data_IF_693198799215
#
_entry.id   IF_693198799215
#
_cell.length_a   1.000
_cell.length_b   1.000
_cell.length_c   1.000
_cell.angle_alpha   90.00
_cell.angle_beta   90.00
_cell.angle_gamma   90.00
#
_symmetry.space_group_name_H-M   'P 1'
#
loop_
_entity.id
_entity.type
_entity.pdbx_description
1 polymer ?
#
# COMPACT_ATOMS: atom_id res chain seq x y z
N UNK A 1 11.45 -28.83 -44.93
CA UNK A 1 10.62 -27.58 -44.78
C UNK A 1 9.74 -27.19 -43.69
N UNK A 2 9.08 -28.65 -43.22
CA UNK A 2 8.14 -28.91 -42.72
C UNK A 2 8.00 -28.55 -40.88
N UNK A 3 9.13 -28.70 -40.87
CA UNK A 3 9.74 -29.28 -39.32
C UNK A 3 9.87 -27.15 -38.89
N UNK A 4 10.32 -26.82 -39.39
CA UNK A 4 10.34 -25.31 -38.65
C UNK A 4 8.90 -24.19 -38.57
N UNK A 5 8.15 -24.57 -39.29
CA UNK A 5 7.14 -23.84 -39.18
C UNK A 5 6.44 -24.76 -37.61
N UNK A 6 6.51 -25.92 -37.23
CA UNK A 6 5.82 -25.82 -36.28
C UNK A 6 6.72 -25.44 -34.84
N UNK A 7 7.52 -24.98 -35.18
CA UNK A 7 8.39 -24.56 -34.20
C UNK A 7 8.06 -23.38 -33.82
N UNK A 8 7.80 -22.68 -34.84
CA UNK A 8 7.70 -21.16 -35.21
C UNK A 8 6.21 -20.89 -34.24
N UNK A 9 5.18 -22.13 -34.96
CA UNK A 9 3.71 -21.90 -34.35
C UNK A 9 3.89 -22.55 -32.64
N UNK A 10 4.30 -23.23 -32.47
CA UNK A 10 4.78 -23.13 -30.64
C UNK A 10 5.63 -22.11 -30.00
N UNK A 11 6.00 -21.31 -30.37
CA UNK A 11 7.39 -20.52 -30.09
C UNK A 11 5.85 -18.81 -29.97
N UNK A 12 5.13 -18.95 -31.42
CA UNK A 12 3.81 -17.82 -30.86
C UNK A 12 2.67 -17.92 -30.21
N UNK A 13 2.88 -19.43 -29.48
CA UNK A 13 1.39 -19.72 -28.61
C UNK A 13 2.38 -19.45 -27.23
N UNK A 14 3.30 -19.86 -27.06
CA UNK A 14 4.13 -19.63 -25.49
C UNK A 14 4.55 -18.26 -25.37
N UNK A 15 4.54 -17.38 -26.46
CA UNK A 15 4.49 -15.85 -26.59
C UNK A 15 3.31 -15.15 -25.62
N UNK A 16 1.92 -15.82 -25.85
CA UNK A 16 0.69 -15.10 -25.69
C UNK A 16 0.37 -15.73 -24.11
N UNK A 17 0.97 -16.42 -23.31
CA UNK A 17 0.55 -16.36 -21.80
C UNK A 17 1.05 -15.00 -21.28
N UNK A 18 -0.48 -14.42 -20.84
CA UNK A 18 0.20 -12.84 -20.58
C UNK A 18 0.90 -13.63 -19.30
N UNK A 19 1.77 -12.68 -19.11
CA UNK A 19 2.98 -13.03 -17.87
C UNK A 19 2.24 -12.98 -16.63
N UNK A 20 2.15 -13.68 -15.99
CA UNK A 20 1.46 -14.14 -14.55
C UNK A 20 2.09 -13.25 -13.42
N UNK A 21 3.48 -12.46 -14.42
CA UNK A 21 4.28 -11.74 -14.04
C UNK A 21 3.57 -9.99 -13.40
N UNK A 22 2.80 -9.56 -13.84
CA UNK A 22 2.20 -8.21 -14.30
C UNK A 22 1.06 -8.02 -13.76
N UNK A 23 0.29 -8.88 -12.36
CA UNK A 23 -1.10 -8.52 -11.48
C UNK A 23 -0.51 -7.17 -10.86
N UNK A 24 -0.91 -6.10 -11.57
CA UNK A 24 -1.44 -5.00 -11.21
C UNK A 24 -2.52 -5.32 -9.80
N UNK A 25 -2.57 -4.98 -8.55
CA UNK A 25 -3.34 -5.18 -8.06
C UNK A 25 -4.24 -3.97 -7.48
N UNK A 26 -5.25 -3.35 -8.57
CA UNK A 26 -5.72 -1.63 -7.83
C UNK A 26 -6.53 -2.28 -7.07
N UNK A 27 -7.05 -1.80 -5.99
CA UNK A 27 -8.08 -1.39 -5.00
C UNK A 27 -8.54 -0.30 -4.13
N UNK A 28 -9.65 -0.18 -4.07
CA UNK A 28 -9.75 0.79 -3.22
C UNK A 28 -10.17 0.60 -2.20
N UNK A 29 -9.52 1.75 -1.10
CA UNK A 29 -9.64 1.32 0.00
C UNK A 29 -10.33 2.77 1.16
N UNK A 30 -10.27 2.29 2.08
CA UNK A 30 -11.35 3.26 3.27
C UNK A 30 -10.46 3.25 4.36
N UNK A 31 -10.55 4.31 4.65
CA UNK A 31 -10.33 4.70 6.27
C UNK A 31 -11.12 4.83 7.26
N UNK A 32 -10.98 3.24 7.82
CA UNK A 32 -11.60 3.27 9.37
C UNK A 32 -12.43 3.90 10.17
N UNK A 33 -10.23 4.33 10.74
CA UNK A 33 -9.74 4.79 11.99
C UNK A 33 -8.78 6.12 10.88
N UNK A 34 -8.77 7.25 11.61
CA UNK A 34 -8.12 8.63 11.03
C UNK A 34 -7.99 9.32 12.64
N UNK A 35 -6.08 9.32 13.11
CA UNK A 35 -5.90 10.11 14.58
C UNK A 35 -4.46 10.85 13.56
N UNK A 36 -4.74 12.11 13.95
CA UNK A 36 -3.75 12.78 14.14
C UNK A 36 -3.42 13.92 15.18
N UNK A 37 -2.17 14.40 14.97
CA UNK A 37 -1.52 15.55 16.25
C UNK A 37 -2.31 17.00 16.28
N UNK A 38 -3.19 17.20 17.06
CA UNK A 38 -4.16 18.59 16.68
C UNK A 38 -3.37 19.32 17.83
N UNK A 39 -4.05 20.95 17.84
CA UNK A 39 -3.69 21.82 19.33
C UNK A 39 -4.55 21.25 20.17
N UNK A 40 -4.77 21.32 21.44
CA UNK A 40 -5.49 20.74 22.33
C UNK A 40 -6.01 21.92 23.11
N UNK A 41 -7.38 22.22 23.41
CA UNK A 41 -8.07 22.82 23.75
C UNK A 41 -8.84 22.71 25.50
N UNK A 42 -8.52 23.28 25.97
CA UNK A 42 -8.43 25.00 26.03
C UNK A 42 -6.75 24.46 26.18
N UNK A 43 -6.26 26.14 25.70
CA UNK A 43 -4.39 26.37 25.87
C UNK A 43 -4.24 26.41 27.32
N UNK A 44 -3.21 26.12 28.42
CA UNK A 44 -2.06 25.63 27.37
C UNK A 44 -1.57 23.86 27.45
N UNK A 45 -3.29 23.02 26.70
CA UNK A 45 -3.22 21.87 26.64
C UNK A 45 -2.44 21.40 24.89
N UNK A 46 -1.10 20.98 25.12
CA UNK A 46 -0.23 20.39 24.33
C UNK A 46 -1.17 19.70 23.26
N UNK A 47 0.02 19.49 22.34
CA UNK A 47 -0.67 18.90 21.56
C UNK A 47 -0.87 17.12 21.96
N UNK A 48 -2.57 16.67 21.26
CA UNK A 48 -2.97 15.68 21.41
C UNK A 48 -3.49 15.02 20.16
N UNK A 49 -3.57 13.53 20.41
CA UNK A 49 -4.19 12.99 19.38
C UNK A 49 -5.69 13.30 19.53
N UNK A 50 -6.10 13.34 18.39
CA UNK A 50 -7.28 13.80 17.40
C UNK A 50 -8.01 13.18 16.75
N UNK A 51 -9.48 12.82 16.46
CA UNK A 51 -9.73 11.88 15.50
C UNK A 51 -9.76 13.17 14.01
N UNK A 52 -9.45 12.12 12.95
CA UNK A 52 -9.20 13.32 11.70
C UNK A 52 -10.27 12.56 10.65
N UNK A 53 -10.91 13.49 9.87
CA UNK A 53 -11.48 12.59 8.67
C UNK A 53 -10.75 12.18 7.88
N UNK A 54 -11.75 10.79 7.82
CA UNK A 54 -11.33 9.61 6.88
C UNK A 54 -11.17 9.63 5.62
N UNK A 55 -11.07 8.53 4.81
CA UNK A 55 -10.58 9.16 3.24
C UNK A 55 -10.91 8.11 2.87
N UNK A 56 -11.24 8.07 1.55
CA UNK A 56 -11.24 6.66 0.32
C UNK A 56 -10.09 7.20 -0.10
N UNK A 57 -9.35 6.34 -1.32
CA UNK A 57 -8.44 6.58 -1.61
C UNK A 57 -8.24 5.01 -2.58
N UNK A 58 -7.61 5.18 -3.60
CA UNK A 58 -7.06 3.94 -4.70
C UNK A 58 -5.67 3.66 -4.42
N UNK A 59 -5.73 2.49 -4.60
CA UNK A 59 -3.80 1.85 -4.49
C UNK A 59 -4.20 0.92 -6.12
N UNK A 60 -2.60 1.20 -6.07
CA UNK A 60 -2.33 0.25 -7.42
C UNK A 60 -1.19 -0.09 -6.68
N UNK A 61 -1.03 -1.81 -6.98
CA UNK A 61 0.53 -2.11 -6.21
C UNK A 61 0.81 -2.84 -7.31
N UNK A 62 2.23 -2.92 -7.59
CA UNK A 62 2.99 -3.46 -7.79
C UNK A 62 4.20 -4.07 -7.26
N UNK A 63 5.28 -4.89 -7.90
CA UNK A 63 6.13 -5.91 -7.25
C UNK A 63 6.51 -5.14 -6.16
N UNK A 64 7.43 -3.85 -6.63
CA UNK A 64 8.50 -3.00 -5.50
C UNK A 64 7.84 -1.55 -5.26
N UNK A 65 6.83 -1.36 -5.51
CA UNK A 65 6.16 -0.29 -5.78
C UNK A 65 4.54 0.06 -5.47
N UNK A 66 4.08 0.98 -4.51
CA UNK A 66 2.74 1.07 -4.00
C UNK A 66 2.49 2.42 -4.69
N UNK A 67 1.62 2.38 -5.93
CA UNK A 67 0.91 4.33 -5.84
C UNK A 67 -0.50 4.24 -4.96
N UNK A 68 -0.29 5.42 -4.21
CA UNK A 68 -1.89 5.82 -3.71
C UNK A 68 -1.62 7.27 -3.97
N UNK A 69 -3.44 7.09 -4.47
CA UNK A 69 -4.40 8.27 -5.65
C UNK A 69 -5.43 8.93 -4.72
N UNK A 70 -5.18 9.81 -4.40
CA UNK A 70 -6.28 10.91 -3.29
C UNK A 70 -6.30 12.03 -3.61
N UNK A 71 -7.74 12.50 -4.57
CA UNK A 71 -7.89 13.75 -4.67
C UNK A 71 -7.32 14.50 -6.12
N UNK A 72 -6.80 13.44 -6.76
CA UNK A 72 -6.02 13.73 -7.95
C UNK A 72 -4.09 14.13 -7.86
N UNK A 73 -4.13 13.59 -6.63
CA UNK A 73 -2.14 13.40 -6.12
C UNK A 73 -2.28 11.84 -6.25
N UNK A 74 -1.13 11.78 -6.44
CA UNK A 74 -0.64 10.31 -6.55
C UNK A 74 0.35 10.56 -5.56
N UNK A 75 0.82 9.69 -4.66
CA UNK A 75 1.74 9.44 -3.73
C UNK A 75 2.49 8.52 -4.55
N UNK A 76 3.79 7.87 -4.03
CA UNK A 76 4.57 6.98 -4.26
C UNK A 76 5.73 6.02 -3.31
N UNK A 77 5.53 5.08 -2.79
CA UNK A 77 5.86 4.57 -2.09
C UNK A 77 7.05 2.73 -2.88
N UNK A 78 8.38 2.88 -1.98
CA UNK A 78 9.21 1.95 -2.31
C UNK A 78 8.21 1.02 -1.39
N UNK A 79 7.99 -0.29 -2.19
CA UNK A 79 7.80 -1.76 -0.93
C UNK A 79 8.71 -2.76 -0.51
N UNK A 80 8.87 -3.57 0.35
CA UNK A 80 9.75 -4.37 0.65
C UNK A 80 8.59 -5.76 1.57
N UNK A 81 8.91 -6.66 0.99
CA UNK A 81 8.41 -7.89 2.00
C UNK A 81 8.45 -7.90 3.43
N UNK A 82 7.56 -8.48 4.23
CA UNK A 82 7.89 -8.21 5.28
C UNK A 82 8.75 -9.94 6.07
N UNK A 83 9.81 -9.84 6.31
CA UNK A 83 9.73 -11.07 7.14
C UNK A 83 9.73 -11.07 8.73
N UNK A 84 8.69 -11.07 9.39
CA UNK A 84 8.61 -10.87 10.87
C UNK A 84 9.42 -12.07 11.21
N UNK A 85 10.33 -12.09 12.13
CA UNK A 85 11.83 -12.64 12.82
C UNK A 85 10.73 -12.68 14.66
N UNK A 86 10.19 -13.73 14.32
CA UNK A 86 9.33 -13.75 15.46
C UNK A 86 8.95 -15.49 15.82
N UNK A 87 9.32 -16.20 16.34
CA UNK A 87 9.35 -17.83 17.18
C UNK A 87 8.54 -18.39 15.92
N UNK A 88 9.14 -18.95 14.63
CA UNK A 88 8.47 -20.02 14.04
C UNK A 88 7.73 -19.80 12.61
N UNK A 89 6.99 -18.36 13.34
CA UNK A 89 5.71 -18.01 12.09
C UNK A 89 6.40 -17.03 11.59
N UNK A 90 6.70 -17.85 10.14
CA UNK A 90 6.62 -17.01 8.44
C UNK A 90 5.22 -16.27 8.33
N UNK A 91 5.04 -15.67 8.97
CA UNK A 91 3.69 -14.96 8.09
C UNK A 91 3.92 -13.43 7.13
N UNK A 92 3.35 -14.44 5.61
CA UNK A 92 4.36 -13.80 4.31
C UNK A 92 3.12 -13.06 3.62
N UNK A 93 2.33 -12.91 4.57
CA UNK A 93 1.45 -11.92 3.58
C UNK A 93 1.26 -10.08 3.75
N UNK A 94 2.15 -9.47 4.56
CA UNK A 94 2.22 -8.45 4.58
C UNK A 94 3.23 -7.81 3.92
N UNK A 95 2.75 -6.60 3.07
CA UNK A 95 4.10 -5.81 2.39
C UNK A 95 3.87 -4.54 3.40
N UNK A 96 5.26 -3.83 3.61
CA UNK A 96 5.47 -2.54 3.88
C UNK A 96 5.83 -1.70 2.79
N UNK A 97 5.70 -0.31 2.79
CA UNK A 97 5.88 0.60 1.77
C UNK A 97 6.21 1.78 2.53
N UNK A 98 7.51 2.82 1.88
CA UNK A 98 7.55 4.00 2.56
C UNK A 98 7.93 4.73 1.95
N UNK A 99 7.84 6.12 2.16
CA UNK A 99 8.56 7.14 1.92
C UNK A 99 9.54 7.80 2.24
N UNK A 100 9.32 9.42 2.03
CA UNK A 100 10.14 10.06 2.72
C UNK A 100 9.59 10.11 4.37
N UNK A 101 8.65 10.66 4.43
CA UNK A 101 7.90 10.77 5.73
C UNK A 101 6.36 9.56 5.96
N UNK A 102 6.26 8.81 5.23
CA UNK A 102 4.91 7.94 4.92
C UNK A 102 5.47 6.55 4.93
N UNK A 103 4.59 5.66 6.08
CA UNK A 103 4.58 4.44 5.99
C UNK A 103 3.61 3.62 5.83
N UNK A 104 3.32 2.69 4.92
CA UNK A 104 1.88 1.69 4.87
C UNK A 104 2.03 0.85 4.94
N UNK A 105 1.57 -0.46 5.63
CA UNK A 105 1.18 -1.45 5.75
C UNK A 105 -0.32 -2.25 4.78
N UNK A 106 0.10 -3.14 4.48
CA UNK A 106 -1.03 -4.24 3.56
C UNK A 106 -0.76 -5.30 3.70
N UNK A 107 -1.96 -6.17 4.97
CA UNK A 107 -2.09 -7.47 4.45
C UNK A 107 -3.02 -7.66 3.40
N UNK A 108 -2.24 -8.56 2.56
CA UNK A 108 -2.81 -9.09 0.56
C UNK A 108 -3.86 -9.97 1.38
N UNK A 109 -3.84 -10.79 1.85
CA UNK A 109 -4.85 -11.91 2.50
C UNK A 109 -6.20 -11.06 3.17
N UNK A 110 -6.11 -10.53 3.85
CA UNK A 110 -7.52 -9.45 4.71
C UNK A 110 -7.84 -8.47 3.97
N UNK A 111 -6.85 -7.62 2.94
CA UNK A 111 -6.93 -6.81 2.09
C UNK A 111 -6.89 -5.54 3.60
N UNK A 112 -6.96 -5.80 4.62
CA UNK A 112 -6.63 -4.74 5.89
C UNK A 112 -5.38 -3.87 5.81
N UNK A 113 -5.05 -2.82 5.81
CA UNK A 113 -4.54 -1.60 5.99
C UNK A 113 -4.00 -0.83 6.62
N UNK A 114 -2.89 -0.46 7.68
CA UNK A 114 -2.01 0.75 7.89
C UNK A 114 -1.71 1.89 7.39
N UNK A 115 -1.56 3.06 7.47
CA UNK A 115 -0.92 3.76 7.22
C UNK A 115 -0.75 5.08 8.04
N UNK A 116 0.97 5.11 8.04
CA UNK A 116 1.37 6.46 8.98
C UNK A 116 1.89 7.48 8.27
N UNK A 117 1.79 8.76 8.92
CA UNK A 117 2.32 9.59 8.41
C UNK A 117 3.02 10.58 9.69
N UNK A 118 4.75 10.60 9.60
CA UNK A 118 5.60 10.68 10.96
C UNK A 118 6.63 12.10 10.11
N UNK A 119 6.02 13.32 10.03
CA UNK A 119 7.15 14.16 9.42
C UNK A 119 7.50 14.69 11.21
N UNK A 120 9.14 14.62 10.74
CA UNK A 120 10.25 15.25 11.99
C UNK A 120 10.29 16.86 12.11
N UNK A 121 9.85 17.91 10.81
CA UNK A 121 9.89 19.21 11.05
C UNK A 121 8.33 19.66 11.05
N UNK A 122 7.33 19.04 11.26
CA UNK A 122 6.10 19.22 11.28
C UNK A 122 5.27 18.38 12.64
N UNK A 123 5.15 17.99 13.88
CA UNK A 123 4.17 17.80 14.61
C UNK A 123 2.76 17.49 14.26
N UNK A 124 2.45 18.53 14.09
CA UNK A 124 0.77 18.97 13.04
C UNK A 124 0.60 17.73 11.98
N UNK A 125 1.74 16.89 11.28
CA UNK A 125 1.42 16.29 10.26
C UNK A 125 1.63 15.06 10.52
N UNK A 126 1.96 14.36 11.89
CA UNK A 126 1.78 13.26 12.66
C UNK A 126 0.19 12.32 12.50
N UNK A 127 0.00 11.77 11.78
CA UNK A 127 -1.38 11.29 11.34
C UNK A 127 -0.94 9.51 11.73
N UNK A 128 -1.98 8.55 12.00
CA UNK A 128 -2.01 7.36 11.87
C UNK A 128 -3.71 7.11 11.42
N UNK A 129 -3.81 6.12 10.64
CA UNK A 129 -4.57 5.14 9.66
C UNK A 129 -4.69 4.29 9.35
N UNK A 130 -5.72 3.54 9.70
CA UNK A 130 -6.62 2.13 9.91
C UNK A 130 -7.80 1.77 8.69
N UNK A 131 -7.74 1.12 7.55
CA UNK A 131 -8.83 0.60 7.18
C UNK A 131 -8.63 -0.97 6.41
N UNK A 132 -9.69 -0.36 5.32
CA UNK A 132 -9.75 -1.76 4.26
C UNK A 132 -9.79 -1.75 3.16
N UNK A 133 -9.09 -2.50 2.31
CA UNK A 133 -9.26 -2.29 0.71
C UNK A 133 -10.21 -3.64 -0.11
N UNK A 134 -10.54 -3.15 -0.80
CA UNK A 134 -11.19 -4.27 -1.82
C UNK A 134 -10.71 -4.34 -3.75
N UNK A 135 -10.83 -5.43 -4.29
CA UNK A 135 -10.13 -5.48 -5.82
C UNK A 135 -11.76 -4.66 -6.82
N UNK A 136 -10.70 -3.57 -7.55
CA UNK A 136 -11.65 -2.89 -8.31
C UNK A 136 -11.88 -3.87 -9.46
#
# INVERSE_FOLDING_TARGET
MRVAIGIALVLALLGTIPSLSQARRALLCEETVSVGLGQGEPPPAGLRAQPVPTRTFSLILNREMLNLIFAGRTEFYECQEVYYRGEGRRRTNTIKCQNATNFFTLDLAGLNFGKSQLNPEDQTEIRFSYGTCKPI
#
